data_IF_283716020723
#
_entry.id   IF_283716020723
#
_cell.length_a   1.000
_cell.length_b   1.000
_cell.length_c   1.000
_cell.angle_alpha   90.00
_cell.angle_beta   90.00
_cell.angle_gamma   90.00
#
_symmetry.space_group_name_H-M   'P 1'
#
loop_
_entity.id
_entity.type
_entity.pdbx_description
1 polymer ?
#
# COMPACT_ATOMS: atom_id res chain seq x y z
N UNK A 1 -10.20 -9.43 -20.58
CA UNK A 1 -9.79 -9.29 -18.96
C UNK A 1 -8.72 -8.24 -19.46
N UNK A 2 -9.05 -7.04 -17.87
CA UNK A 2 -8.17 -6.09 -18.16
C UNK A 2 -7.01 -6.21 -16.81
N UNK A 3 -5.58 -6.57 -16.57
CA UNK A 3 -4.78 -6.96 -15.68
C UNK A 3 -3.83 -6.09 -15.97
N UNK A 4 -3.83 -5.41 -14.59
CA UNK A 4 -2.12 -4.56 -14.07
C UNK A 4 -1.71 -4.71 -12.87
N UNK A 5 -0.62 -4.90 -12.47
CA UNK A 5 0.36 -5.19 -11.80
C UNK A 5 0.31 -4.07 -10.48
N UNK A 6 0.56 -2.56 -10.86
CA UNK A 6 0.00 -1.03 -10.14
C UNK A 6 -1.00 -1.49 -9.88
N UNK A 7 -1.56 -0.88 -8.33
CA UNK A 7 -2.45 -0.63 -7.80
C UNK A 7 -3.31 0.70 -8.14
N UNK A 8 -2.77 1.90 -8.96
CA UNK A 8 -3.41 3.30 -9.22
C UNK A 8 -3.69 2.92 -10.63
N UNK A 9 -3.45 2.17 -11.48
CA UNK A 9 -3.46 1.51 -12.69
C UNK A 9 -5.14 0.63 -12.33
N UNK A 10 -5.06 -0.26 -11.64
CA UNK A 10 -6.40 -1.02 -11.24
C UNK A 10 -7.29 -0.05 -10.81
N UNK A 11 -7.31 0.76 -9.95
CA UNK A 11 -7.83 1.85 -9.51
C UNK A 11 -8.59 2.53 -10.97
N UNK A 12 -7.72 3.24 -11.91
CA UNK A 12 -8.28 3.62 -13.06
C UNK A 12 -9.36 2.84 -14.03
N UNK A 13 -8.84 1.01 -14.16
CA UNK A 13 -9.87 0.74 -14.44
C UNK A 13 -11.18 0.72 -14.02
N UNK A 14 -11.19 0.96 -12.73
CA UNK A 14 -12.41 0.51 -11.86
C UNK A 14 -13.13 2.21 -12.48
N UNK A 15 -12.57 3.53 -12.53
CA UNK A 15 -13.20 4.19 -12.91
C UNK A 15 -14.05 4.44 -14.35
N UNK A 16 -12.61 3.73 -15.02
CA UNK A 16 -13.39 3.52 -16.39
C UNK A 16 -14.58 2.34 -16.73
N UNK A 17 -14.99 1.38 -15.67
CA UNK A 17 -15.74 0.95 -15.65
C UNK A 17 -15.76 -0.08 -16.39
N UNK A 18 -14.34 -0.69 -16.31
CA UNK A 18 -13.60 -1.54 -16.55
C UNK A 18 -13.94 -3.05 -15.67
N UNK A 19 -14.12 -2.58 -14.62
CA UNK A 19 -14.57 -4.03 -13.34
C UNK A 19 -14.27 -3.71 -12.34
N UNK A 20 -14.39 -4.14 -11.27
CA UNK A 20 -13.65 -4.31 -10.17
C UNK A 20 -12.26 -4.70 -9.38
N UNK A 21 -11.61 -4.39 -8.39
CA UNK A 21 -10.67 -4.78 -7.81
C UNK A 21 -10.49 -5.15 -6.22
N UNK A 22 -9.75 -5.99 -5.84
CA UNK A 22 -8.99 -5.48 -4.18
C UNK A 22 -8.18 -4.61 -4.15
N UNK A 23 -8.42 -3.42 -3.40
CA UNK A 23 -7.18 -2.81 -3.15
C UNK A 23 -6.83 -2.45 -2.13
N UNK A 24 -5.55 -2.91 -1.50
CA UNK A 24 -4.60 -2.43 -0.15
C UNK A 24 -5.11 -1.06 0.25
N UNK A 25 -5.08 -0.72 1.82
CA UNK A 25 -5.64 0.41 2.27
C UNK A 25 -3.75 1.29 2.20
N UNK A 26 -2.64 0.45 2.54
CA UNK A 26 -1.82 1.24 2.26
C UNK A 26 -1.07 0.93 0.44
N UNK A 27 -0.61 1.80 0.21
CA UNK A 27 0.23 1.88 -1.25
C UNK A 27 -0.86 2.14 -2.07
N UNK A 28 -1.82 1.85 -2.15
CA UNK A 28 -3.09 2.13 -3.28
C UNK A 28 -3.34 3.18 -4.16
N UNK A 29 -2.58 4.37 -3.69
CA UNK A 29 -2.66 6.22 -4.21
C UNK A 29 -4.11 6.51 -3.91
N UNK A 30 -4.95 7.76 -3.79
CA UNK A 30 -5.93 8.69 -3.83
C UNK A 30 -6.98 7.09 -4.67
N UNK A 31 -7.93 8.02 -3.88
CA UNK A 31 -9.29 6.92 -4.58
C UNK A 31 -10.09 8.05 -5.48
N UNK A 32 -10.40 7.26 -6.67
CA UNK A 32 -10.60 8.55 -7.62
C UNK A 32 -12.31 8.57 -7.36
N UNK A 33 -12.74 10.16 -7.85
CA UNK A 33 -14.11 10.61 -7.11
C UNK A 33 -15.16 9.66 -8.01
N UNK A 34 -15.09 8.54 -8.81
CA UNK A 34 -16.62 7.89 -9.09
C UNK A 34 -15.95 6.89 -8.95
N UNK A 35 -15.38 6.40 -7.62
CA UNK A 35 -14.88 5.10 -7.09
C UNK A 35 -15.09 4.91 -5.70
N UNK A 36 -15.74 4.09 -5.41
CA UNK A 36 -16.42 3.38 -3.73
C UNK A 36 -15.76 2.77 -3.46
N UNK A 37 -14.91 2.35 -2.20
CA UNK A 37 -14.31 1.45 -1.20
C UNK A 37 -15.36 0.50 -0.93
N UNK A 38 -15.32 -0.38 -0.70
CA UNK A 38 -16.52 -1.49 0.33
C UNK A 38 -15.63 -2.11 1.04
N UNK A 39 -15.87 -2.60 2.70
CA UNK A 39 -15.19 -3.50 2.67
C UNK A 39 -15.46 -4.99 2.74
N UNK A 40 -14.11 -5.66 2.25
CA UNK A 40 -13.91 -6.89 1.83
C UNK A 40 -14.24 -7.75 3.15
N UNK A 41 -15.40 -9.14 2.56
CA UNK A 41 -15.80 -9.67 3.66
C UNK A 41 -15.47 -10.93 4.36
N UNK A 42 -14.23 -12.08 3.88
CA UNK A 42 -12.95 -12.13 4.49
C UNK A 42 -11.78 -11.55 4.12
N UNK A 43 -11.56 -10.40 5.15
CA UNK A 43 -10.47 -9.77 4.65
C UNK A 43 -9.01 -10.24 4.89
N UNK A 44 -7.80 -9.32 3.52
CA UNK A 44 -6.64 -10.36 3.49
C UNK A 44 -6.01 -9.81 4.66
N UNK A 45 -5.01 -10.24 5.21
CA UNK A 45 -3.93 -9.46 6.04
C UNK A 45 -2.53 -8.87 5.42
N UNK A 46 -1.90 -8.44 4.60
CA UNK A 46 -0.39 -8.05 4.35
C UNK A 46 0.09 -6.83 5.32
N UNK A 47 1.71 -8.15 5.15
CA UNK A 47 2.50 -7.44 6.16
C UNK A 47 3.41 -6.88 5.78
N UNK A 48 4.25 -5.78 6.26
CA UNK A 48 5.21 -5.10 5.59
C UNK A 48 6.00 -5.13 6.39
N UNK A 49 7.66 -5.32 5.54
CA UNK A 49 8.57 -4.97 6.52
C UNK A 49 9.59 -4.48 6.41
N UNK A 50 10.40 -3.73 7.41
CA UNK A 50 11.82 -3.12 6.91
C UNK A 50 12.82 -3.97 7.07
N UNK A 51 13.83 -4.54 6.05
CA UNK A 51 15.04 -4.88 6.05
C UNK A 51 15.92 -4.73 5.65
N UNK A 52 17.30 -4.76 6.28
CA UNK A 52 18.76 -4.25 6.21
C UNK A 52 19.61 -5.04 6.43
N UNK A 53 20.80 -5.39 5.73
CA UNK A 53 22.14 -6.11 6.15
C UNK A 53 22.32 -5.90 7.79
N UNK A 54 22.51 -6.89 8.41
CA UNK A 54 22.50 -7.17 10.15
C UNK A 54 23.78 -5.98 10.12
N UNK A 55 24.54 -6.20 9.70
CA UNK A 55 26.25 -5.42 9.46
C UNK A 55 26.32 -3.23 9.24
N UNK A 56 24.70 -2.97 8.46
CA UNK A 56 24.20 -2.04 7.76
C UNK A 56 23.92 -1.39 9.54
N UNK A 57 23.04 -1.97 10.14
CA UNK A 57 22.76 -1.00 11.68
C UNK A 57 23.77 0.11 12.26
N UNK A 58 24.57 0.06 12.18
CA UNK A 58 25.40 1.39 12.52
C UNK A 58 25.31 2.81 11.80
N UNK A 59 24.89 2.73 10.45
CA UNK A 59 24.76 3.50 9.33
C UNK A 59 23.43 4.64 10.00
N UNK A 60 24.03 6.23 10.65
CA UNK A 60 22.63 6.64 10.34
C UNK A 60 22.01 7.09 10.06
N UNK A 61 21.63 6.95 8.59
CA UNK A 61 20.88 6.53 7.89
C UNK A 61 19.83 5.93 7.61
N UNK A 62 20.04 4.87 8.04
CA UNK A 62 19.56 3.13 8.02
C UNK A 62 18.17 3.46 9.02
N UNK A 63 19.31 4.19 10.50
CA UNK A 63 18.51 4.16 11.52
C UNK A 63 17.12 5.44 11.79
N UNK A 64 17.66 6.33 10.71
CA UNK A 64 16.83 7.79 10.75
C UNK A 64 15.67 7.01 9.77
N UNK A 65 15.72 6.71 8.83
CA UNK A 65 14.92 5.98 7.78
C UNK A 65 13.96 4.94 8.35
N UNK A 66 14.51 3.51 9.41
CA UNK A 66 13.81 3.04 10.10
C UNK A 66 12.77 3.74 11.19
N UNK A 67 13.31 4.94 11.81
CA UNK A 67 12.35 5.58 13.01
C UNK A 67 11.29 5.92 11.95
N UNK A 68 11.62 6.79 10.64
CA UNK A 68 10.80 7.40 9.98
C UNK A 68 9.17 6.73 10.18
N UNK A 69 9.63 5.57 9.16
CA UNK A 69 9.04 4.59 9.12
C UNK A 69 8.01 4.32 10.16
N UNK A 70 8.58 3.27 11.85
CA UNK A 70 7.82 3.62 12.38
C UNK A 70 6.55 4.05 12.48
N UNK A 71 7.69 5.44 12.62
CA UNK A 71 6.24 6.74 13.04
C UNK A 71 5.33 6.97 11.83
N UNK A 72 5.18 6.58 10.90
CA UNK A 72 3.97 6.85 9.73
C UNK A 72 3.33 5.09 10.14
N UNK A 73 3.97 4.59 10.47
CA UNK A 73 3.01 3.09 10.47
C UNK A 73 2.60 3.32 11.59
N UNK A 74 2.66 3.85 12.75
CA UNK A 74 2.42 4.13 13.98
C UNK A 74 0.92 5.42 13.67
N UNK A 75 1.22 6.01 12.77
CA UNK A 75 -0.28 7.18 12.33
C UNK A 75 -1.22 6.65 10.88
N UNK A 76 -0.74 5.04 10.56
CA UNK A 76 -1.54 4.72 9.49
C UNK A 76 -2.59 3.39 10.10
N UNK A 77 -2.33 3.12 11.19
CA UNK A 77 -3.10 1.98 12.06
C UNK A 77 -4.43 2.62 12.39
#
# INVERSE_FOLDING_TARGET
AHIAEEHHTQLAFVEAGLGVCVAPRLGRGPVPAGVRLLPVCDSVRRHVYVVWRADADRRPSIRAAVAALEQAAAAAG
#
